data_IF_320549512704
#
_entry.id   IF_320549512704
#
_cell.length_a   1.000
_cell.length_b   1.000
_cell.length_c   1.000
_cell.angle_alpha   90.00
_cell.angle_beta   90.00
_cell.angle_gamma   90.00
#
_symmetry.space_group_name_H-M   'P 1'
#
loop_
_entity.id
_entity.type
_entity.pdbx_description
1 polymer ?
#
# COMPACT_ATOMS: atom_id res chain seq x y z
N UNK A 1 -0.55 6.01 -1.97
CA UNK A 1 0.80 5.30 -2.30
C UNK A 1 1.21 5.80 -3.56
N UNK A 2 2.47 5.64 -3.60
CA UNK A 2 3.33 6.44 -5.01
C UNK A 2 3.86 5.01 -5.76
N UNK A 3 3.91 5.06 -6.81
CA UNK A 3 4.56 3.72 -7.63
C UNK A 3 5.96 4.46 -8.41
N UNK A 4 6.79 4.12 -8.36
CA UNK A 4 7.98 5.07 -9.09
C UNK A 4 8.75 3.57 -9.92
N UNK A 5 9.10 3.97 -10.93
CA UNK A 5 9.85 2.85 -11.91
C UNK A 5 11.17 3.75 -12.68
N UNK A 6 11.59 5.17 -11.93
CA UNK A 6 12.95 5.46 -12.32
C UNK A 6 13.73 4.97 -12.45
N UNK A 7 13.97 3.80 -11.51
CA UNK A 7 15.29 2.57 -11.73
C UNK A 7 15.16 1.81 -12.67
N UNK A 8 14.15 2.06 -13.82
CA UNK A 8 14.58 1.30 -15.30
C UNK A 8 14.86 1.91 -16.05
N UNK A 9 16.00 0.58 -16.71
CA UNK A 9 16.51 1.31 -17.58
C UNK A 9 16.70 0.13 -18.77
N UNK A 10 17.08 0.92 -20.13
CA UNK A 10 17.16 -0.08 -21.18
C UNK A 10 18.65 -0.60 -21.63
N UNK A 11 19.23 -1.27 -21.76
CA UNK A 11 20.65 -1.20 -22.09
C UNK A 11 21.33 -0.32 -23.71
N UNK A 12 20.28 -0.28 -24.51
CA UNK A 12 20.44 0.30 -25.70
C UNK A 12 19.79 1.70 -25.95
N UNK A 13 19.66 2.48 -24.58
CA UNK A 13 19.24 3.91 -23.87
C UNK A 13 18.13 4.20 -24.62
N UNK A 14 17.27 3.13 -25.10
CA UNK A 14 16.33 3.44 -25.84
C UNK A 14 15.01 3.98 -24.45
N UNK A 15 14.23 5.49 -25.24
CA UNK A 15 13.04 5.66 -24.52
C UNK A 15 11.83 4.62 -24.02
N UNK A 16 11.78 5.19 -22.62
CA UNK A 16 10.54 3.84 -21.78
C UNK A 16 9.23 4.67 -21.37
N UNK A 17 7.87 3.54 -22.10
CA UNK A 17 6.65 3.97 -21.39
C UNK A 17 6.32 2.84 -20.48
N UNK A 18 5.82 3.59 -19.11
CA UNK A 18 4.94 2.59 -18.28
C UNK A 18 3.69 2.85 -18.18
N UNK A 19 2.89 1.44 -17.96
CA UNK A 19 1.81 1.48 -17.72
C UNK A 19 2.01 0.72 -16.35
N UNK A 20 1.05 1.08 -15.39
CA UNK A 20 1.00 0.70 -13.99
C UNK A 20 -0.86 0.25 -13.73
N UNK A 21 -0.98 -0.91 -12.79
CA UNK A 21 -1.61 -1.63 -12.29
C UNK A 21 -1.59 -1.89 -11.17
N UNK A 22 -2.61 -1.23 -10.56
CA UNK A 22 -2.32 -1.49 -8.57
C UNK A 22 -3.16 -2.88 -8.29
N UNK A 23 -3.69 -3.53 -8.68
CA UNK A 23 -4.35 -4.43 -8.28
C UNK A 23 -5.50 -4.73 -7.85
N UNK A 24 -6.35 -3.25 -7.82
CA UNK A 24 -7.42 -3.36 -7.40
C UNK A 24 -8.49 -2.91 -8.48
N UNK A 25 -8.23 -2.79 -9.94
CA UNK A 25 -8.66 -2.70 -10.84
C UNK A 25 -8.28 -1.44 -11.48
N UNK A 26 -7.88 -0.57 -11.01
CA UNK A 26 -7.47 0.61 -11.22
C UNK A 26 -5.85 0.69 -12.09
N UNK A 27 -6.13 0.83 -13.00
CA UNK A 27 -4.93 0.85 -14.29
C UNK A 27 -4.73 2.71 -14.35
N UNK A 28 -3.03 2.58 -15.43
CA UNK A 28 -2.52 3.58 -15.57
C UNK A 28 -2.38 3.51 -17.34
N UNK A 29 -2.55 4.04 -18.25
CA UNK A 29 -2.34 3.85 -19.56
C UNK A 29 -0.71 4.10 -19.48
N UNK A 30 0.07 3.47 -20.15
CA UNK A 30 1.40 3.78 -20.78
C UNK A 30 1.85 5.52 -21.14
N UNK A 31 2.55 5.87 -19.79
CA UNK A 31 2.97 7.35 -19.83
C UNK A 31 4.34 7.17 -20.34
N UNK A 32 5.06 8.44 -20.80
CA UNK A 32 6.13 8.58 -20.58
C UNK A 32 7.05 8.89 -18.73
N UNK A 33 6.11 9.39 -17.48
CA UNK A 33 6.55 9.37 -16.55
C UNK A 33 6.26 8.24 -15.73
N UNK A 34 7.40 7.86 -15.16
CA UNK A 34 7.52 6.52 -14.61
C UNK A 34 7.37 6.26 -12.89
N UNK A 35 6.76 7.78 -12.44
CA UNK A 35 5.89 7.94 -11.55
C UNK A 35 4.42 8.01 -11.67
N UNK A 36 3.52 7.13 -10.94
CA UNK A 36 2.02 7.07 -11.08
C UNK A 36 1.76 7.17 -9.46
N UNK A 37 0.83 7.88 -8.54
CA UNK A 37 -0.37 7.56 -7.35
C UNK A 37 -1.29 7.37 -7.58
N UNK A 38 -1.94 6.41 -6.60
CA UNK A 38 -2.84 5.78 -6.17
C UNK A 38 -3.55 5.71 -4.80
N UNK A 39 -4.71 5.75 -4.68
CA UNK A 39 -5.50 5.92 -3.10
C UNK A 39 -6.47 4.39 -2.86
N UNK A 40 -5.74 3.62 -2.39
CA UNK A 40 -6.78 2.44 -1.70
C UNK A 40 -7.37 2.71 -0.75
N UNK A 41 -8.41 2.37 -1.00
CA UNK A 41 -10.25 2.99 -0.14
C UNK A 41 -10.72 1.72 0.55
N UNK A 42 -10.54 0.37 -0.01
CA UNK A 42 -10.70 -1.06 0.82
C UNK A 42 -9.19 -1.34 1.65
N UNK A 43 -9.66 -2.06 2.97
CA UNK A 43 -8.47 -3.24 3.15
C UNK A 43 -8.72 -4.35 2.88
N UNK A 44 -7.29 -4.47 2.95
CA UNK A 44 -7.10 -5.74 1.09
C UNK A 44 -5.81 -6.33 1.38
N UNK A 45 -5.17 -6.88 0.09
CA UNK A 45 -3.77 -7.13 -0.40
C UNK A 45 -3.94 -7.38 -2.17
N UNK A 46 -3.21 -6.64 -2.68
CA UNK A 46 -3.13 -5.96 -3.60
C UNK A 46 -1.92 -6.49 -4.29
N UNK A 47 -1.74 -6.41 -5.24
CA UNK A 47 -0.28 -6.77 -6.24
C UNK A 47 -0.23 -5.71 -6.99
N UNK A 48 0.48 -4.72 -7.24
CA UNK A 48 0.39 -3.54 -8.05
C UNK A 48 1.51 -3.64 -8.70
N UNK A 49 1.80 -3.78 -10.54
CA UNK A 49 2.18 -4.12 -11.02
C UNK A 49 2.59 -2.50 -12.51
N UNK A 50 3.77 -2.87 -12.59
CA UNK A 50 4.19 -1.58 -13.48
C UNK A 50 4.67 -2.66 -14.81
N UNK A 51 4.35 -2.38 -16.36
CA UNK A 51 4.67 -2.66 -17.24
C UNK A 51 5.64 -1.42 -17.97
N UNK A 52 7.03 -2.04 -18.37
CA UNK A 52 8.16 -1.25 -18.62
C UNK A 52 7.99 -1.80 -20.34
N UNK A 53 8.11 -0.65 -21.55
CA UNK A 53 8.26 -1.26 -22.57
C UNK A 53 9.22 0.21 -23.02
N UNK A 54 9.77 -0.46 -24.18
CA UNK A 54 11.25 0.60 -25.18
C UNK A 54 10.44 0.69 -26.46
N UNK A 55 11.21 1.57 -27.41
CA UNK A 55 10.36 1.90 -28.32
C UNK A 55 11.18 0.29 -29.59
N UNK A 56 11.43 -0.31 -29.10
CA UNK A 56 11.38 -1.13 -30.14
C UNK A 56 10.19 -2.47 -29.57
N UNK A 57 9.30 -2.09 -29.07
CA UNK A 57 8.35 -3.17 -28.57
C UNK A 57 8.31 -4.23 -27.23
N UNK A 58 9.99 -4.23 -27.10
CA UNK A 58 10.14 -5.22 -25.79
C UNK A 58 9.68 -4.58 -24.58
N UNK A 59 8.78 -5.40 -23.81
CA UNK A 59 8.69 -5.09 -22.41
C UNK A 59 8.66 -6.53 -21.55
N UNK A 60 9.01 -5.84 -20.19
CA UNK A 60 8.96 -6.56 -18.93
C UNK A 60 8.04 -5.58 -17.64
N UNK A 61 8.18 -6.48 -16.59
CA UNK A 61 7.59 -6.07 -15.57
C UNK A 61 7.93 -6.39 -13.91
N UNK A 62 7.51 -5.61 -13.15
CA UNK A 62 7.85 -5.72 -12.45
C UNK A 62 6.86 -5.56 -11.10
N UNK A 63 6.51 -6.17 -9.87
CA UNK A 63 5.70 -6.52 -9.23
C UNK A 63 5.85 -6.01 -7.49
N UNK A 64 4.76 -5.40 -6.91
CA UNK A 64 4.96 -5.27 -5.33
C UNK A 64 3.66 -5.46 -4.70
N UNK A 65 3.75 -6.24 -3.93
CA UNK A 65 2.69 -6.92 -2.86
C UNK A 65 1.99 -5.81 -2.01
N UNK A 66 1.10 -4.94 -1.64
CA UNK A 66 0.31 -4.10 -1.16
C UNK A 66 -0.68 -4.75 -0.14
N UNK A 67 -0.54 -4.51 1.74
CA UNK A 67 -1.74 -5.01 2.61
C UNK A 67 -2.03 -4.01 3.19
N UNK A 68 -3.21 -3.20 3.01
CA UNK A 68 -3.94 -2.67 3.63
C UNK A 68 -4.87 -2.85 4.59
N UNK A 69 -4.80 -2.62 5.53
CA UNK A 69 -5.69 -3.15 6.90
C UNK A 69 -6.36 -2.17 7.35
N UNK A 70 -7.59 -2.30 7.78
CA UNK A 70 -9.01 -1.74 8.20
C UNK A 70 -8.45 -0.99 9.53
N UNK A 71 -8.09 0.23 10.03
CA UNK A 71 -7.93 0.79 11.48
C UNK A 71 -9.09 -0.28 12.22
N UNK A 72 -8.41 -1.20 13.27
CA UNK A 72 -9.29 -1.86 14.49
C UNK A 72 -10.13 -0.82 15.28
N UNK A 73 -11.31 -1.46 15.39
CA UNK A 73 -12.55 -0.99 15.71
C UNK A 73 -11.35 -0.80 17.25
N UNK A 74 -11.80 0.93 17.89
CA UNK A 74 -10.79 1.03 18.68
C UNK A 74 -11.01 -0.02 20.39
N UNK A 75 -10.05 -0.28 20.91
CA UNK A 75 -10.26 -0.22 22.64
C UNK A 75 -11.33 0.57 23.01
N UNK A 76 -12.27 0.62 23.32
CA UNK A 76 -13.29 1.42 24.21
C UNK A 76 -12.75 0.77 25.21
N UNK A 77 -11.99 1.62 26.02
CA UNK A 77 -11.35 1.03 27.57
C UNK A 77 -13.13 1.49 28.40
N UNK A 78 -13.38 0.21 28.25
CA UNK A 78 -14.94 0.13 29.45
C UNK A 78 -14.19 0.56 30.98
N UNK A 79 -14.05 1.07 31.60
CA UNK A 79 -13.97 2.25 32.63
C UNK A 79 -14.63 0.52 33.25
N UNK A 80 -13.96 -0.35 33.85
CA UNK A 80 -14.16 -1.11 35.10
C UNK A 80 -14.59 -0.39 36.07
N UNK A 81 -15.37 -0.49 36.81
CA UNK A 81 -15.55 0.03 37.92
C UNK A 81 -14.46 -0.17 38.87
N UNK A 82 -14.01 0.34 39.15
CA UNK A 82 -12.60 0.30 40.81
C UNK A 82 -14.07 -0.07 41.74
N UNK A 83 -13.87 -1.41 41.90
CA UNK A 83 -14.43 -1.89 43.13
C UNK A 83 -13.32 -1.75 44.31
N UNK A 84 -13.47 -0.69 44.57
CA UNK A 84 -12.45 -0.27 46.22
C UNK A 84 -12.81 -1.14 46.68
N UNK A 85 -12.14 -2.21 47.35
CA UNK A 85 -12.45 -2.83 48.57
C UNK A 85 -12.43 -2.57 49.78
N UNK A 86 -13.23 -2.46 50.88
CA UNK A 86 -13.73 -1.77 51.87
C UNK A 86 -12.41 -2.28 52.71
N UNK A 87 -11.54 -0.87 53.05
CA UNK A 87 -10.39 -1.02 54.13
C UNK A 87 -11.06 -1.46 55.31
N UNK A 88 -10.26 -2.79 55.89
CA UNK A 88 -10.76 -3.70 56.86
C UNK A 88 -10.08 -2.76 57.82
N UNK A 89 -10.65 -2.54 58.92
CA UNK A 89 -9.68 -1.69 60.12
C UNK A 89 -9.75 -2.91 61.17
N UNK A 90 -8.22 -2.94 61.65
CA UNK A 90 -8.27 -3.91 62.74
C UNK A 90 -8.40 -2.79 64.10
N UNK A 91 -9.12 -3.60 65.06
CA UNK A 91 -9.53 -3.02 65.99
C UNK A 91 -8.61 -3.48 66.84
N UNK A 92 -7.45 -2.47 67.83
CA UNK A 92 -7.27 -2.84 69.26
C UNK A 92 -6.77 -1.53 70.16
#
# INVERSE_FOLDING_TARGET
MTADASASTDPQGQALTYAFDFGDGATFAAQGNPVATHSYTTAGTFAATVTVRNTSGLTDTAQQTITITAPQPGYVARRAPVRRRPQRAPEH
#
